data_IF_247998524767
#
_entry.id   IF_247998524767
#
_cell.length_a   1.000
_cell.length_b   1.000
_cell.length_c   1.000
_cell.angle_alpha   90.00
_cell.angle_beta   90.00
_cell.angle_gamma   90.00
#
_symmetry.space_group_name_H-M   'P 1'
#
loop_
_entity.id
_entity.type
_entity.pdbx_description
1 polymer ?
#
# COMPACT_ATOMS: atom_id res chain seq x y z
N UNK A 1 12.85 0.94 11.37
CA UNK A 1 12.24 0.15 11.85
C UNK A 1 10.61 0.70 11.03
N UNK A 2 10.48 -0.41 9.68
CA UNK A 2 10.23 0.02 8.57
C UNK A 2 8.13 0.00 8.33
N UNK A 3 7.59 -0.57 9.67
CA UNK A 3 6.24 -0.35 9.81
C UNK A 3 5.18 -0.88 11.09
N UNK A 4 5.03 -0.36 11.90
CA UNK A 4 4.22 -0.70 13.02
C UNK A 4 2.59 -0.04 12.61
N UNK A 5 1.77 -0.85 12.89
CA UNK A 5 0.33 -0.79 12.79
C UNK A 5 0.19 -1.26 14.30
N UNK A 6 -0.97 -0.35 15.14
CA UNK A 6 -1.32 -0.92 16.65
C UNK A 6 -2.66 -0.60 16.36
N UNK A 7 -4.04 -1.47 16.66
CA UNK A 7 -5.15 -1.20 17.02
C UNK A 7 -5.76 -0.07 15.64
N UNK A 8 -5.59 -0.09 14.82
CA UNK A 8 -5.61 1.13 13.49
C UNK A 8 -7.43 0.83 13.61
N UNK A 9 -7.80 1.62 13.62
CA UNK A 9 -9.64 2.03 13.06
C UNK A 9 -9.28 2.95 12.10
N UNK A 10 -9.82 2.93 10.94
CA UNK A 10 -10.11 3.69 9.60
C UNK A 10 -11.70 3.34 8.90
N UNK A 11 -11.65 4.47 8.87
CA UNK A 11 -13.21 4.96 8.04
C UNK A 11 -13.44 5.73 7.45
N UNK A 12 -13.73 6.27 6.33
CA UNK A 12 -14.25 6.69 5.08
C UNK A 12 -15.61 7.17 5.03
N UNK A 13 -16.16 8.16 5.29
CA UNK A 13 -17.57 8.63 4.64
C UNK A 13 -18.62 8.10 5.46
N UNK A 14 -18.35 7.75 6.78
CA UNK A 14 -18.66 6.90 8.23
C UNK A 14 -19.03 5.50 7.33
N UNK A 15 -18.38 4.33 7.08
CA UNK A 15 -17.93 3.46 6.49
C UNK A 15 -16.31 3.04 7.18
N UNK A 16 -16.89 2.00 8.05
CA UNK A 16 -15.69 1.15 8.15
C UNK A 16 -14.55 0.59 7.39
N UNK A 17 -13.52 0.93 7.15
CA UNK A 17 -12.71 0.08 6.43
C UNK A 17 -12.15 -1.04 6.84
N UNK A 18 -11.56 -0.87 8.00
CA UNK A 18 -11.06 -1.93 9.11
C UNK A 18 -10.89 -1.29 10.84
N UNK A 19 -10.87 -2.10 11.04
CA UNK A 19 -11.15 -2.29 13.09
C UNK A 19 -10.39 -3.00 13.93
N UNK A 20 -9.45 -1.83 14.78
CA UNK A 20 -8.79 -2.79 15.44
C UNK A 20 -7.49 -3.44 14.98
N UNK A 21 -6.94 -2.93 14.08
CA UNK A 21 -6.38 -4.11 13.19
C UNK A 21 -4.92 -3.89 13.49
N UNK A 22 -3.73 -4.47 13.87
CA UNK A 22 -2.60 -4.70 14.30
C UNK A 22 -1.67 -5.38 13.40
N UNK A 23 -0.34 -5.02 13.17
CA UNK A 23 0.34 -5.73 12.08
C UNK A 23 1.69 -4.99 12.08
N UNK A 24 2.85 -5.91 11.52
CA UNK A 24 4.46 -5.19 11.63
C UNK A 24 4.93 -5.13 9.87
N UNK A 25 5.69 -4.45 9.39
CA UNK A 25 6.40 -4.63 7.99
C UNK A 25 7.71 -4.58 8.43
N UNK A 26 8.23 -5.43 8.20
CA UNK A 26 9.65 -5.64 8.10
C UNK A 26 10.62 -5.41 7.24
N UNK A 27 11.99 -4.68 7.59
CA UNK A 27 13.14 -4.37 5.99
C UNK A 27 13.21 -5.77 5.49
N UNK A 28 12.90 -5.68 4.14
CA UNK A 28 12.99 -7.09 3.65
C UNK A 28 11.60 -8.12 2.93
N UNK A 29 10.66 -7.79 3.69
CA UNK A 29 9.31 -7.98 3.55
C UNK A 29 8.97 -7.55 2.46
N UNK A 30 8.29 -7.63 1.32
CA UNK A 30 7.78 -7.43 -0.09
C UNK A 30 6.02 -8.04 0.28
N UNK A 31 4.95 -7.23 0.63
CA UNK A 31 4.06 -7.54 0.77
C UNK A 31 2.69 -7.13 0.04
N UNK A 32 2.40 -8.50 -0.41
CA UNK A 32 0.92 -7.90 -1.40
C UNK A 32 -0.50 -7.54 -0.59
N UNK A 33 -0.61 -6.45 -1.04
CA UNK A 33 -2.16 -5.82 -0.29
C UNK A 33 -3.41 -6.37 -1.37
N UNK A 34 -3.94 -7.19 -0.97
CA UNK A 34 -5.31 -7.38 -1.79
C UNK A 34 -6.46 -7.62 -0.84
N UNK A 35 -7.87 -7.24 -1.76
CA UNK A 35 -9.26 -7.25 -1.23
C UNK A 35 -9.63 -6.99 -2.40
N UNK A 36 -11.17 -7.03 -1.92
CA UNK A 36 -11.74 -6.79 -3.44
C UNK A 36 -11.98 -5.57 -3.80
N UNK A 37 -12.94 -5.31 -4.87
CA UNK A 37 -12.56 -3.91 -5.50
C UNK A 37 -13.57 -2.82 -4.25
N UNK A 38 -12.83 -1.82 -3.56
CA UNK A 38 -14.30 -1.09 -2.86
C UNK A 38 -13.87 -1.22 -1.59
N UNK A 39 -12.97 -2.26 -1.68
CA UNK A 39 -12.55 -2.56 -0.01
C UNK A 39 -12.36 -1.72 1.40
N UNK A 40 -11.34 -0.77 0.56
CA UNK A 40 -10.96 0.72 0.91
C UNK A 40 -9.24 0.35 1.16
N UNK A 41 -8.60 -0.62 -0.01
CA UNK A 41 -7.11 -0.74 0.04
C UNK A 41 -6.59 0.55 -0.15
N UNK A 42 -6.83 1.27 -1.21
CA UNK A 42 -6.22 2.71 -1.05
C UNK A 42 -6.49 3.77 -0.04
N UNK A 43 -7.49 3.73 0.57
CA UNK A 43 -7.73 4.10 1.71
C UNK A 43 -6.51 3.93 2.93
N UNK A 44 -6.30 2.42 3.48
CA UNK A 44 -6.14 1.98 3.68
C UNK A 44 -4.32 2.48 3.69
N UNK A 45 -3.46 2.49 2.79
CA UNK A 45 -2.82 3.22 2.02
C UNK A 45 -2.16 4.57 2.34
N UNK A 46 -3.46 5.57 2.31
CA UNK A 46 -3.25 6.79 2.49
C UNK A 46 -3.00 6.99 4.31
N UNK A 47 -3.49 5.83 4.66
CA UNK A 47 -3.08 6.35 6.31
C UNK A 47 -1.68 5.86 6.66
N UNK A 48 -1.22 4.55 6.02
CA UNK A 48 0.26 3.81 6.20
C UNK A 48 0.83 4.66 5.75
N UNK A 49 0.49 5.60 4.40
CA UNK A 49 1.59 6.51 4.38
C UNK A 49 1.23 8.02 4.35
N UNK A 50 0.63 8.17 4.92
CA UNK A 50 0.08 9.38 6.11
C UNK A 50 -0.51 10.76 5.69
N UNK A 51 -0.84 10.00 4.55
CA UNK A 51 -1.66 11.27 3.23
C UNK A 51 -3.30 11.88 4.74
N UNK A 52 -3.53 10.52 5.46
CA UNK A 52 -4.67 10.56 5.99
C UNK A 52 -4.64 9.92 7.67
N UNK A 53 -4.88 11.04 7.88
CA UNK A 53 -4.92 10.89 10.03
C UNK A 53 -6.37 9.15 10.07
N UNK A 54 -5.80 8.28 10.73
CA UNK A 54 -6.61 7.38 11.83
C UNK A 54 -7.38 7.94 12.43
N UNK A 55 -8.66 7.33 12.26
CA UNK A 55 -9.81 7.70 14.02
C UNK A 55 -9.47 6.97 14.54
N UNK A 56 -8.43 6.16 15.33
CA UNK A 56 -7.94 5.37 16.39
C UNK A 56 -6.69 4.89 16.03
N UNK A 57 -6.06 3.97 16.97
CA UNK A 57 -4.57 3.08 16.92
C UNK A 57 -3.78 4.03 16.44
N UNK A 58 -2.58 3.80 16.19
CA UNK A 58 -1.07 4.58 16.23
C UNK A 58 -0.65 3.60 14.73
N UNK A 59 0.02 4.37 14.20
CA UNK A 59 0.84 3.98 12.59
C UNK A 59 2.63 5.07 12.79
N UNK A 60 3.28 3.72 13.19
CA UNK A 60 4.56 4.11 12.81
C UNK A 60 5.45 3.79 12.01
N UNK A 61 5.94 4.62 11.16
CA UNK A 61 6.73 4.05 9.81
C UNK A 61 8.12 5.08 9.81
N UNK A 62 9.37 4.21 9.15
CA UNK A 62 10.68 4.91 8.83
C UNK A 62 10.33 6.56 8.20
N UNK A 63 11.05 7.60 8.45
CA UNK A 63 11.17 8.52 8.35
C UNK A 63 11.44 8.72 6.98
N UNK A 64 12.06 7.81 6.35
CA UNK A 64 12.39 7.89 4.86
C UNK A 64 10.83 6.51 4.13
N UNK A 65 10.20 6.97 3.91
CA UNK A 65 8.87 6.21 3.77
C UNK A 65 8.62 6.96 2.15
N UNK A 66 8.61 6.33 1.08
CA UNK A 66 7.87 6.84 -0.10
C UNK A 66 6.76 5.99 -0.68
N UNK A 67 5.43 7.38 -0.86
CA UNK A 67 4.35 6.28 -1.10
C UNK A 67 3.54 7.12 -2.26
N UNK A 68 3.41 5.89 -3.50
CA UNK A 68 2.97 6.58 -4.65
C UNK A 68 0.94 6.26 -4.30
N UNK A 69 0.76 7.57 -4.41
CA UNK A 69 -1.12 7.48 -4.51
C UNK A 69 -1.58 7.04 -6.19
N UNK A 70 -2.55 6.59 -6.17
CA UNK A 70 -3.14 5.91 -7.50
C UNK A 70 -3.49 7.56 -8.66
N UNK A 71 -3.94 8.34 -7.44
CA UNK A 71 -4.16 9.88 -8.34
C UNK A 71 -3.57 10.64 -8.58
N UNK A 72 -2.43 10.57 -9.44
CA UNK A 72 -1.75 11.62 -10.17
C UNK A 72 -1.76 13.23 -10.09
N UNK A 73 -2.87 13.53 -9.28
CA UNK A 73 -3.47 15.00 -8.76
C UNK A 73 -2.97 15.45 -7.91
N UNK A 74 -2.20 14.34 -6.90
CA UNK A 74 -2.10 14.41 -5.14
C UNK A 74 -0.94 15.20 -5.15
N UNK A 75 -0.37 15.60 -6.12
CA UNK A 75 0.87 16.16 -6.17
C UNK A 75 0.99 17.58 -7.03
N UNK A 76 0.59 18.50 -5.80
CA UNK A 76 0.70 19.71 -6.07
C UNK A 76 1.90 20.58 -6.65
N UNK A 77 2.70 20.04 -7.06
CA UNK A 77 3.71 20.36 -7.76
C UNK A 77 3.93 21.46 -8.33
N UNK A 78 4.22 23.08 -8.93
CA UNK A 78 4.07 23.98 -9.78
C UNK A 78 4.85 23.19 -10.89
N UNK A 79 3.46 23.52 -12.35
CA UNK A 79 3.77 22.93 -13.59
C UNK A 79 5.27 23.71 -14.32
N UNK A 80 5.41 24.68 -14.00
CA UNK A 80 6.57 25.45 -14.12
C UNK A 80 8.18 24.47 -13.57
N UNK A 81 8.23 23.90 -12.38
CA UNK A 81 9.19 22.51 -11.90
C UNK A 81 9.66 22.10 -13.09
N UNK A 82 11.18 22.19 -12.85
CA UNK A 82 11.93 21.42 -13.85
C UNK A 82 11.64 19.62 -13.76
N UNK A 83 11.78 18.76 -14.40
CA UNK A 83 11.43 17.28 -13.94
C UNK A 83 12.61 16.66 -13.28
N UNK A 84 13.94 16.85 -13.78
CA UNK A 84 15.15 16.48 -13.25
C UNK A 84 14.76 17.11 -12.18
N UNK A 85 14.71 18.06 -11.65
CA UNK A 85 15.06 18.71 -10.64
C UNK A 85 14.49 18.12 -9.38
N UNK A 86 12.53 18.13 -9.88
CA UNK A 86 11.88 17.67 -9.13
C UNK A 86 11.71 15.71 -8.55
N UNK A 87 12.85 15.05 -9.73
CA UNK A 87 13.18 13.39 -9.59
C UNK A 87 14.47 13.87 -8.16
N UNK A 88 15.23 14.87 -8.46
CA UNK A 88 16.66 14.89 -7.40
C UNK A 88 15.89 15.26 -6.04
N UNK A 89 14.89 16.28 -6.01
CA UNK A 89 14.37 16.60 -4.50
C UNK A 89 13.74 15.08 -3.89
N UNK A 90 13.64 13.90 -4.41
CA UNK A 90 13.33 13.11 -3.46
C UNK A 90 14.59 12.27 -2.43
N UNK A 91 16.31 12.88 -2.95
CA UNK A 91 16.97 12.79 -1.97
C UNK A 91 17.36 14.29 -0.94
N UNK A 92 16.49 15.54 -0.92
CA UNK A 92 17.15 16.51 -0.73
C UNK A 92 18.50 17.33 -1.37
N UNK A 93 18.52 17.02 -3.29
CA UNK A 93 19.43 17.22 -3.18
C UNK A 93 19.13 18.69 -4.03
N UNK A 94 18.17 19.09 -4.60
CA UNK A 94 17.31 20.36 -4.76
C UNK A 94 18.15 21.67 -3.57
N UNK A 95 17.70 21.35 -2.41
CA UNK A 95 18.06 21.89 -0.91
C UNK A 95 19.83 22.38 -0.66
N UNK A 96 20.06 20.72 -1.08
CA UNK A 96 20.99 20.61 -1.18
C UNK A 96 22.26 21.64 -1.75
N UNK A 97 22.21 21.60 -3.56
CA UNK A 97 22.25 22.86 -4.50
C UNK A 97 22.38 23.97 -3.73
N UNK A 98 20.75 24.25 -3.78
CA UNK A 98 20.67 25.57 -3.48
C UNK A 98 21.51 26.42 -1.83
N UNK A 99 21.41 25.31 -1.21
CA UNK A 99 22.83 25.67 -0.06
C UNK A 99 24.40 25.97 -0.90
N UNK A 100 24.52 24.90 -1.59
CA UNK A 100 25.99 24.86 -1.81
C UNK A 100 26.37 26.21 -2.77
N UNK A 101 25.37 26.79 -3.91
CA UNK A 101 25.65 28.19 -4.51
C UNK A 101 25.26 29.35 -3.80
N UNK A 102 24.68 29.07 -2.08
CA UNK A 102 24.70 30.00 -1.14
C UNK A 102 26.41 30.50 -0.67
N UNK A 103 26.60 29.17 -0.50
CA UNK A 103 27.41 28.75 0.45
C UNK A 103 28.98 29.26 -0.59
N UNK A 104 28.63 29.26 -1.94
CA UNK A 104 30.08 29.75 -2.79
C UNK A 104 29.88 31.22 -2.72
N UNK A 105 28.78 32.23 -3.36
CA UNK A 105 28.49 33.05 -2.96
C UNK A 105 28.95 33.82 -1.42
N UNK A 106 28.97 33.66 -0.49
CA UNK A 106 29.47 33.85 0.85
C UNK A 106 30.98 33.70 0.71
N UNK A 107 31.40 32.52 0.38
CA UNK A 107 33.06 32.44 0.20
C UNK A 107 33.59 33.18 -0.79
N UNK A 108 33.44 33.79 -1.97
CA UNK A 108 33.77 34.26 -2.63
C UNK A 108 33.31 36.16 -1.74
N UNK A 109 32.51 36.34 -1.73
CA UNK A 109 32.37 37.92 -0.75
C UNK A 109 33.31 37.94 0.63
N UNK A 110 33.50 36.88 1.26
CA UNK A 110 34.70 36.80 2.64
C UNK A 110 35.18 35.31 2.78
N UNK A 111 35.93 35.41 2.56
CA UNK A 111 37.30 33.68 2.49
C UNK A 111 37.49 33.51 3.61
N UNK A 112 36.60 33.94 4.87
CA UNK A 112 36.92 33.89 6.03
C UNK A 112 36.97 32.05 6.54
N UNK A 113 37.68 31.82 7.37
CA UNK A 113 37.72 30.39 7.68
C UNK A 113 36.14 29.36 7.76
N UNK A 114 34.98 30.84 8.74
CA UNK A 114 33.71 29.86 8.96
C UNK A 114 32.80 29.73 7.44
N UNK A 115 33.45 30.54 6.72
CA UNK A 115 32.69 30.30 5.41
C UNK A 115 33.54 28.91 4.36
N UNK A 116 34.43 29.00 4.80
CA UNK A 116 35.20 27.87 4.05
C UNK A 116 34.81 26.41 5.07
N UNK A 117 34.60 26.39 6.23
CA UNK A 117 33.78 25.25 6.80
C UNK A 117 32.87 24.93 6.59
N UNK A 118 32.15 26.26 6.09
CA UNK A 118 30.71 26.04 6.11
C UNK A 118 30.19 25.25 4.49
N UNK A 119 31.09 26.04 3.38
CA UNK A 119 31.45 25.45 1.83
C UNK A 119 31.45 23.58 1.43
N UNK A 120 32.55 23.82 3.21
CA UNK A 120 32.71 22.65 2.55
C UNK A 120 31.63 21.06 3.60
N UNK A 121 31.19 21.98 4.62
CA UNK A 121 30.44 20.91 5.14
C UNK A 121 28.95 20.44 4.10
N UNK A 122 28.69 21.77 3.47
CA UNK A 122 27.51 21.65 2.01
C UNK A 122 27.58 20.96 1.34
N UNK A 123 28.99 20.71 0.86
CA UNK A 123 29.66 19.46 -0.40
C UNK A 123 29.44 18.37 0.40
N UNK A 124 30.17 17.93 1.30
CA UNK A 124 30.20 16.52 2.07
C UNK A 124 28.73 16.12 2.21
N UNK A 125 27.48 17.44 2.56
CA UNK A 125 26.57 17.02 2.73
C UNK A 125 25.74 16.74 0.86
N UNK A 126 26.01 16.80 0.26
CA UNK A 126 25.75 16.76 -0.93
C UNK A 126 25.90 15.26 -1.77
N UNK A 127 27.51 15.12 -1.20
CA UNK A 127 27.88 14.06 -1.89
C UNK A 127 27.46 12.66 -1.04
N UNK A 128 26.74 13.03 0.32
CA UNK A 128 26.05 12.01 1.16
C UNK A 128 25.20 11.30 0.69
N UNK A 129 24.43 12.23 -0.08
CA UNK A 129 23.03 11.96 -0.78
C UNK A 129 22.94 11.51 -2.39
N UNK A 130 24.38 11.06 -2.30
CA UNK A 130 24.81 10.60 -3.77
C UNK A 130 24.85 11.38 -5.06
N UNK A 131 25.12 13.39 -4.59
CA UNK A 131 24.33 13.83 -5.31
C UNK A 131 25.49 14.22 -7.19
N UNK A 132 26.50 13.57 -7.10
CA UNK A 132 27.67 13.60 -8.24
C UNK A 132 27.35 12.16 -8.97
N UNK A 133 26.30 11.38 -8.86
CA UNK A 133 26.05 10.29 -9.76
C UNK A 133 24.47 10.74 -9.90
N UNK A 134 23.70 11.39 -9.12
CA UNK A 134 22.57 11.32 -9.32
C UNK A 134 21.45 11.46 -10.12
N UNK A 135 22.00 12.47 -10.86
CA UNK A 135 21.41 13.06 -12.38
C UNK A 135 21.45 11.43 -13.47
N UNK A 136 22.28 10.64 -13.62
CA UNK A 136 22.46 9.57 -14.53
C UNK A 136 21.81 8.24 -13.79
N UNK A 137 21.71 8.49 -12.49
CA UNK A 137 20.82 7.23 -11.90
C UNK A 137 19.19 7.59 -11.84
N UNK A 138 19.20 9.01 -11.99
CA UNK A 138 17.54 9.65 -12.18
C UNK A 138 17.00 9.27 -13.78
N UNK A 139 18.08 9.50 -14.65
CA UNK A 139 17.71 9.31 -15.67
C UNK A 139 17.85 7.89 -16.37
N UNK A 140 18.36 6.65 -15.23
CA UNK A 140 18.56 5.67 -16.16
C UNK A 140 17.09 4.48 -15.11
N UNK A 141 16.65 5.14 -13.80
CA UNK A 141 15.27 4.68 -13.25
C UNK A 141 14.08 5.38 -14.31
N UNK A 142 14.06 6.62 -14.77
CA UNK A 142 13.04 7.23 -15.60
C UNK A 142 13.24 6.42 -17.13
N UNK A 143 14.22 6.06 -17.90
CA UNK A 143 14.36 5.34 -18.57
C UNK A 143 13.66 3.87 -18.84
N UNK A 144 14.15 3.25 -17.54
CA UNK A 144 13.67 1.72 -17.36
C UNK A 144 12.04 1.85 -16.40
N UNK A 145 11.33 3.03 -16.59
CA UNK A 145 10.16 2.92 -16.22
C UNK A 145 9.51 3.59 -17.52
N UNK A 146 10.03 3.61 -19.17
CA UNK A 146 9.59 4.21 -20.17
C UNK A 146 9.34 5.85 -20.41
N UNK A 147 10.37 6.20 -19.18
CA UNK A 147 10.03 8.01 -19.78
C UNK A 147 11.53 8.39 -20.14
N UNK A 148 11.39 8.16 -20.94
CA UNK A 148 12.58 8.70 -22.20
C UNK A 148 13.43 9.39 -21.50
N UNK A 149 14.90 9.73 -21.46
CA UNK A 149 15.96 10.76 -20.70
C UNK A 149 15.52 12.27 -20.47
N UNK A 150 15.08 12.12 -22.26
CA UNK A 150 15.02 13.57 -23.02
C UNK A 150 13.81 14.40 -22.10
N UNK A 151 13.08 13.92 -21.64
CA UNK A 151 11.81 14.51 -20.58
C UNK A 151 12.23 15.11 -19.49
N UNK A 152 12.96 14.63 -18.94
CA UNK A 152 13.59 15.07 -17.47
C UNK A 152 14.29 16.68 -17.85
N UNK A 153 14.41 17.01 -19.07
CA UNK A 153 15.26 18.21 -20.04
C UNK A 153 13.97 19.23 -19.65
N UNK A 154 12.64 18.59 -19.48
CA UNK A 154 11.05 19.80 -19.40
C UNK A 154 10.61 20.05 -18.46
N UNK A 155 9.84 21.20 -18.04
CA UNK A 155 8.85 21.00 -17.06
C UNK A 155 7.84 20.06 -16.60
N UNK A 156 7.49 20.38 -15.70
CA UNK A 156 6.63 19.06 -15.30
C UNK A 156 5.05 19.71 -16.20
N UNK A 157 4.90 20.44 -16.16
CA UNK A 157 3.27 21.37 -17.05
C UNK A 157 3.30 20.88 -18.62
N UNK A 158 4.52 20.29 -19.38
CA UNK A 158 4.89 19.79 -20.50
C UNK A 158 4.24 18.25 -20.44
N UNK A 159 3.87 17.71 -19.72
CA UNK A 159 4.25 15.82 -19.66
C UNK A 159 2.75 15.38 -19.34
N UNK A 160 2.30 14.55 -20.39
CA UNK A 160 1.03 13.85 -20.35
C UNK A 160 0.83 13.49 -19.08
N UNK A 161 -0.69 13.47 -18.88
CA UNK A 161 -0.85 12.81 -17.60
C UNK A 161 -0.05 11.14 -17.16
N UNK A 162 0.30 10.28 -18.00
CA UNK A 162 0.97 9.05 -18.14
C UNK A 162 2.57 9.43 -17.65
N UNK A 163 3.05 10.25 -18.40
CA UNK A 163 4.56 10.86 -18.38
C UNK A 163 4.70 11.08 -16.96
N UNK A 164 3.67 11.79 -16.45
CA UNK A 164 3.79 12.67 -14.58
C UNK A 164 3.54 11.20 -14.11
N UNK A 165 2.57 10.78 -14.33
CA UNK A 165 2.82 9.37 -13.35
C UNK A 165 3.97 8.79 -13.04
N UNK A 166 5.45 8.49 -14.33
CA UNK A 166 6.07 7.84 -14.42
C UNK A 166 6.91 8.67 -14.06
N UNK A 167 6.76 10.43 -13.71
CA UNK A 167 7.93 11.02 -13.48
C UNK A 167 7.80 10.66 -11.47
N UNK A 168 6.67 10.90 -11.08
CA UNK A 168 6.46 10.38 -9.70
C UNK A 168 7.07 9.56 -9.30
N UNK A 169 6.79 7.79 -9.85
CA UNK A 169 6.85 6.59 -9.80
C UNK A 169 8.90 6.73 -9.93
N UNK A 170 9.35 7.72 -10.68
CA UNK A 170 11.12 7.93 -10.68
C UNK A 170 11.68 8.30 -9.45
N UNK A 171 10.81 9.90 -8.97
CA UNK A 171 11.30 10.43 -8.15
C UNK A 171 10.89 9.60 -6.63
N UNK A 172 10.03 8.72 -6.75
CA UNK A 172 9.78 7.85 -5.62
C UNK A 172 10.37 7.02 -5.14
N UNK A 173 11.24 6.16 -6.56
CA UNK A 173 12.24 4.61 -6.32
C UNK A 173 13.60 5.50 -6.44
N UNK A 174 13.76 6.97 -6.86
CA UNK A 174 15.23 8.10 -6.73
C UNK A 174 15.36 7.66 -5.22
N UNK A 175 14.27 8.36 -4.38
CA UNK A 175 14.58 8.67 -2.90
C UNK A 175 15.46 7.18 -2.02
N UNK A 176 15.15 6.22 -2.57
CA UNK A 176 15.84 5.05 -2.23
C UNK A 176 15.24 4.82 -0.35
N UNK A 177 13.94 5.11 -0.19
CA UNK A 177 13.34 5.32 1.14
C UNK A 177 13.30 4.04 1.77
N UNK A 178 13.39 3.82 3.13
CA UNK A 178 13.02 2.47 3.62
C UNK A 178 11.84 1.17 3.82
N UNK A 179 10.88 2.42 3.15
CA UNK A 179 9.27 1.73 2.99
C UNK A 179 9.26 2.57 1.62
N UNK A 180 9.04 1.29 1.13
CA UNK A 180 7.88 1.82 -0.87
C UNK A 180 6.56 1.44 -0.07
N UNK A 181 5.44 2.24 -0.41
CA UNK A 181 4.05 2.07 -0.65
C UNK A 181 3.43 2.77 -1.90
N UNK A 182 3.43 1.03 -2.71
CA UNK A 182 3.11 1.32 -4.16
C UNK A 182 1.27 0.77 -4.53
N UNK A 183 0.63 1.99 -4.79
CA UNK A 183 -0.81 1.89 -5.52
C UNK A 183 -1.03 2.01 -6.71
N UNK A 184 -0.99 0.35 -7.09
CA UNK A 184 -1.12 -0.02 -8.31
C UNK A 184 0.05 0.90 -9.45
N UNK A 185 1.55 0.42 -9.21
CA UNK A 185 2.20 0.98 -10.21
C UNK A 185 2.48 0.88 -11.08
N UNK A 186 1.97 -0.19 -11.47
CA UNK A 186 2.27 -1.18 -12.98
C UNK A 186 1.12 -0.66 -13.85
N UNK A 187 0.18 0.40 -13.70
CA UNK A 187 -0.82 1.51 -14.27
C UNK A 187 -0.28 1.88 -15.40
N UNK A 188 -0.36 2.25 -16.70
CA UNK A 188 0.31 3.40 -16.93
C UNK A 188 1.24 3.05 -18.15
N UNK A 189 2.43 1.78 -17.60
CA UNK A 189 3.43 0.85 -17.97
C UNK A 189 3.46 0.08 -18.92
N UNK A 190 3.93 0.24 -20.22
CA UNK A 190 4.28 -0.93 -21.37
C UNK A 190 4.86 -2.21 -20.53
N UNK A 191 4.70 -2.86 -21.05
CA UNK A 191 5.47 -4.52 -20.66
C UNK A 191 6.98 -4.58 -20.61
N UNK A 192 7.41 -3.37 -21.12
CA UNK A 192 9.12 -3.40 -20.96
C UNK A 192 9.38 -2.56 -19.55
N UNK A 193 8.37 -1.83 -19.23
CA UNK A 193 8.39 -0.79 -18.02
C UNK A 193 8.07 -1.70 -17.39
N UNK A 194 6.96 -2.17 -17.37
CA UNK A 194 6.81 -3.36 -15.88
C UNK A 194 7.41 -4.54 -15.76
N UNK A 195 8.36 -5.11 -16.70
CA UNK A 195 9.34 -5.78 -16.31
C UNK A 195 10.59 -5.30 -15.19
N UNK A 196 10.96 -4.21 -15.80
CA UNK A 196 11.82 -3.38 -15.10
C UNK A 196 11.68 -2.92 -13.94
N UNK A 197 9.85 -2.64 -13.31
CA UNK A 197 9.83 -2.60 -12.14
C UNK A 197 9.60 -3.65 -11.19
N UNK A 198 9.05 -4.86 -11.47
CA UNK A 198 9.27 -6.03 -11.38
C UNK A 198 10.58 -6.24 -10.93
N UNK A 199 11.60 -5.95 -11.51
CA UNK A 199 13.07 -6.74 -11.59
C UNK A 199 13.17 -5.80 -9.98
N UNK A 200 13.28 -4.18 -10.32
CA UNK A 200 13.67 -3.36 -9.08
C UNK A 200 12.85 -3.51 -8.02
N UNK A 201 11.53 -4.27 -7.87
CA UNK A 201 10.73 -4.26 -6.36
C UNK A 201 11.44 -5.62 -6.19
N UNK A 202 12.16 -6.65 -6.63
CA UNK A 202 12.77 -8.20 -6.64
C UNK A 202 14.11 -7.54 -5.89
N UNK A 203 14.37 -6.85 -6.56
CA UNK A 203 15.66 -6.31 -6.09
C UNK A 203 15.58 -5.62 -4.51
N UNK A 204 14.80 -4.85 -4.12
CA UNK A 204 14.69 -3.72 -3.15
C UNK A 204 14.44 -4.44 -1.78
N UNK A 205 15.59 -3.77 -1.39
CA UNK A 205 16.38 -4.21 -0.02
C UNK A 205 15.28 -3.92 1.29
N UNK A 206 14.57 -3.01 1.13
CA UNK A 206 13.61 -2.34 1.76
C UNK A 206 12.31 -2.75 2.16
N UNK A 207 11.49 -2.77 3.44
CA UNK A 207 10.07 -2.95 2.86
C UNK A 207 9.11 -2.35 1.81
N UNK A 208 8.50 -3.11 1.62
CA UNK A 208 7.29 -3.30 0.21
C UNK A 208 5.94 -3.25 0.59
N UNK A 209 5.52 -2.79 0.79
CA UNK A 209 3.93 -3.11 0.65
C UNK A 209 3.09 -2.60 -1.13
N UNK A 210 2.42 -3.31 -1.70
CA UNK A 210 2.06 -2.76 -3.19
C UNK A 210 1.12 -3.61 -3.21
N UNK A 211 -0.22 -2.52 -3.54
CA UNK A 211 -1.68 -3.29 -4.47
C UNK A 211 -0.84 -3.36 -5.79
N UNK A 212 -1.94 -4.21 -6.14
CA UNK A 212 -1.88 -4.28 -7.43
C UNK A 212 -2.75 -5.47 -8.22
N UNK A 213 -3.36 -5.26 -9.04
CA UNK A 213 -4.15 -6.36 -10.11
C UNK A 213 -3.21 -7.41 -10.61
N UNK A 214 -1.80 -7.14 -10.78
CA UNK A 214 -1.08 -8.35 -11.29
C UNK A 214 0.21 -8.95 -10.53
N UNK A 215 -0.68 -9.29 -9.10
CA UNK A 215 0.14 -9.82 -7.89
C UNK A 215 0.87 -11.44 -8.44
N UNK A 216 0.33 -11.92 -9.44
CA UNK A 216 1.04 -13.08 -10.04
C UNK A 216 2.11 -12.95 -10.81
N UNK A 217 2.78 -11.92 -11.01
CA UNK A 217 3.92 -11.38 -11.78
C UNK A 217 5.06 -11.29 -10.81
N UNK A 218 4.53 -10.56 -9.77
CA UNK A 218 4.95 -10.48 -8.89
C UNK A 218 5.51 -11.67 -7.91
N UNK A 219 4.97 -12.32 -7.86
CA UNK A 219 4.78 -13.77 -7.19
C UNK A 219 6.00 -14.28 -6.61
N UNK A 220 7.15 -14.04 -7.55
CA UNK A 220 8.58 -14.55 -6.75
C UNK A 220 9.04 -13.73 -6.32
N UNK A 221 8.69 -12.54 -6.06
CA UNK A 221 9.15 -11.30 -5.18
C UNK A 221 8.04 -11.32 -3.52
N UNK A 222 6.88 -11.64 -3.77
CA UNK A 222 6.26 -11.56 -2.70
C UNK A 222 6.70 -12.13 -1.61
N UNK A 223 6.45 -11.79 -0.27
CA UNK A 223 6.97 -12.85 0.67
C UNK A 223 5.83 -13.05 1.82
N UNK A 224 4.72 -12.04 1.60
CA UNK A 224 3.85 -12.26 2.49
C UNK A 224 2.33 -11.10 1.60
N UNK A 225 1.01 -11.78 2.24
CA UNK A 225 0.15 -10.97 1.60
C UNK A 225 -0.76 -10.41 2.80
N UNK A 226 -1.28 -9.65 2.47
CA UNK A 226 -2.29 -9.07 3.68
C UNK A 226 -3.40 -9.03 3.06
N UNK A 227 -4.45 -9.17 3.47
CA UNK A 227 -5.88 -9.46 3.43
C UNK A 227 -7.03 -8.71 3.62
N UNK A 228 -7.32 -7.38 3.02
CA UNK A 228 -8.31 -6.92 3.52
C UNK A 228 -9.70 -7.32 3.07
N UNK A 229 -9.74 -8.36 4.07
CA UNK A 229 -11.27 -9.14 3.99
C UNK A 229 -12.68 -8.47 4.57
N UNK A 230 -13.46 -8.45 3.50
CA UNK A 230 -15.14 -7.58 3.46
C UNK A 230 -15.83 -7.96 3.06
N UNK A 231 -17.00 -8.99 3.65
CA UNK A 231 -17.91 -9.35 3.16
C UNK A 231 -18.98 -8.21 2.39
N UNK A 232 -18.95 -7.25 2.76
CA UNK A 232 -19.83 -6.22 2.05
C UNK A 232 -19.21 -5.02 2.25
N UNK A 233 -19.58 -3.84 1.49
CA UNK A 233 -19.35 -2.61 1.30
C UNK A 233 -19.56 -1.53 2.67
N UNK A 234 -20.58 -2.20 3.12
CA UNK A 234 -20.91 -1.57 4.69
C UNK A 234 -20.29 -2.49 5.83
N UNK A 235 -20.12 -3.54 5.98
CA UNK A 235 -19.24 -4.35 6.79
C UNK A 235 -17.66 -3.59 7.01
N UNK A 236 -17.49 -4.12 8.89
CA UNK A 236 -16.27 -3.39 8.67
C UNK A 236 -15.47 -4.62 8.26
N UNK A 237 -14.28 -4.21 7.68
CA UNK A 237 -12.94 -5.21 7.50
C UNK A 237 -12.12 -5.44 8.15
N UNK A 238 -11.50 -6.60 8.07
CA UNK A 238 -10.43 -7.53 9.01
C UNK A 238 -9.72 -7.52 8.29
N UNK A 239 -8.22 -7.82 8.71
CA UNK A 239 -7.00 -7.73 7.99
C UNK A 239 -6.38 -9.32 8.44
N UNK A 240 -6.12 -10.06 7.31
CA UNK A 240 -5.99 -11.55 7.74
C UNK A 240 -4.39 -11.53 6.53
N UNK A 241 -3.49 -12.15 7.57
CA UNK A 241 -2.15 -12.17 7.31
C UNK A 241 -1.28 -13.38 6.48
N UNK A 242 -1.27 -13.68 5.36
CA UNK A 242 -0.72 -14.69 4.58
C UNK A 242 0.87 -15.05 4.62
N UNK A 243 1.67 -16.30 5.02
CA UNK A 243 2.79 -16.09 4.99
C UNK A 243 3.07 -16.82 3.68
N UNK A 244 4.16 -16.41 2.66
CA UNK A 244 4.60 -17.10 1.20
C UNK A 244 3.90 -16.14 0.11
N UNK A 245 4.29 -16.44 -0.89
CA UNK A 245 3.88 -15.92 -2.35
C UNK A 245 2.38 -15.67 -2.34
N UNK A 246 2.23 -14.87 -3.71
CA UNK A 246 0.87 -14.62 -3.77
C UNK A 246 -0.03 -16.04 -4.38
N UNK A 247 0.45 -16.85 -5.31
CA UNK A 247 -0.07 -18.39 -5.35
C UNK A 247 -0.44 -19.01 -4.18
N UNK A 248 0.48 -19.36 -2.99
CA UNK A 248 0.12 -19.91 -2.23
C UNK A 248 -0.81 -19.36 -1.45
N UNK A 249 -1.19 -17.90 -1.24
CA UNK A 249 -2.37 -17.03 -1.12
C UNK A 249 -3.45 -17.50 -1.60
N UNK A 250 -3.26 -17.77 -3.02
CA UNK A 250 -4.90 -18.36 -3.69
C UNK A 250 -5.14 -19.84 -3.12
N UNK A 251 -4.33 -20.60 -3.56
CA UNK A 251 -4.74 -21.79 -2.56
C UNK A 251 -5.53 -21.80 -1.29
N UNK A 252 -4.35 -21.13 -0.25
CA UNK A 252 -4.59 -21.24 1.03
C UNK A 252 -6.43 -20.57 1.10
N UNK A 253 -6.71 -19.55 0.40
CA UNK A 253 -7.83 -18.48 0.07
C UNK A 253 -8.61 -19.93 -0.10
N UNK A 254 -8.57 -20.55 -1.50
CA UNK A 254 -9.45 -21.57 -1.57
C UNK A 254 -9.79 -22.56 -0.31
N UNK A 255 -8.83 -23.01 -0.23
CA UNK A 255 -9.36 -23.96 1.30
C UNK A 255 -9.56 -23.39 1.77
N UNK A 256 -10.02 -22.45 2.29
CA UNK A 256 -10.95 -21.82 3.80
C UNK A 256 -11.96 -21.57 2.84
N UNK A 257 -12.26 -20.83 2.13
CA UNK A 257 -14.02 -20.91 1.87
C UNK A 257 -14.45 -21.92 1.26
N UNK A 258 -13.83 -23.06 0.42
CA UNK A 258 -14.80 -24.40 0.76
C UNK A 258 -14.86 -25.11 2.13
N UNK A 259 -14.07 -24.71 3.08
CA UNK A 259 -14.18 -25.42 4.48
C UNK A 259 -15.14 -24.43 4.88
N UNK A 260 -15.30 -23.06 5.06
CA UNK A 260 -16.66 -22.31 5.41
C UNK A 260 -17.64 -22.35 4.65
N UNK A 261 -17.76 -22.82 3.30
CA UNK A 261 -18.97 -22.93 2.09
C UNK A 261 -20.06 -24.23 3.00
N UNK A 262 -18.73 -25.57 3.55
CA UNK A 262 -19.31 -26.46 4.00
C UNK A 262 -19.79 -27.06 5.42
N UNK A 263 -19.37 -25.65 6.29
CA UNK A 263 -19.95 -25.16 7.55
C UNK A 263 -21.29 -24.36 7.59
N UNK A 264 -21.42 -23.74 6.57
CA UNK A 264 -22.29 -22.74 6.16
C UNK A 264 -23.94 -24.14 5.34
N UNK A 265 -23.14 -24.90 4.11
CA UNK A 265 -24.46 -26.08 3.80
C UNK A 265 -24.54 -26.81 4.98
N UNK A 266 -23.82 -26.76 6.01
CA UNK A 266 -24.24 -28.00 7.37
C UNK A 266 -25.33 -27.37 8.40
N UNK A 267 -24.49 -25.92 8.27
CA UNK A 267 -25.59 -25.08 9.19
C UNK A 267 -27.33 -24.95 8.68
N UNK A 268 -26.90 -24.70 7.34
CA UNK A 268 -28.68 -24.35 6.66
C UNK A 268 -28.79 -26.26 6.52
N UNK A 269 -28.29 -27.43 6.18
CA UNK A 269 -29.31 -28.44 6.35
C UNK A 269 -29.96 -28.69 7.88
N UNK A 270 -28.98 -28.40 8.75
CA UNK A 270 -29.48 -28.59 10.25
C UNK A 270 -30.88 -27.51 10.63
N UNK A 271 -30.42 -26.27 10.44
CA UNK A 271 -31.53 -25.81 10.44
C UNK A 271 -32.81 -26.20 9.81
N UNK A 272 -32.75 -26.23 8.44
CA UNK A 272 -34.01 -26.56 7.78
C UNK A 272 -34.22 -28.05 8.38
N UNK A 273 -33.74 -29.38 8.67
CA UNK A 273 -34.00 -30.10 9.66
C UNK A 273 -34.99 -29.89 10.80
N UNK A 274 -34.12 -29.10 11.66
CA UNK A 274 -34.96 -28.63 13.01
C UNK A 274 -36.08 -28.44 12.38
N UNK A 275 -36.79 -27.30 11.62
CA UNK A 275 -37.87 -26.18 11.56
C UNK A 275 -38.77 -27.24 10.58
N UNK A 276 -38.18 -28.40 9.79
CA UNK A 276 -39.15 -29.58 9.35
C UNK A 276 -39.79 -30.38 10.56
N UNK A 277 -38.95 -30.78 11.61
CA UNK A 277 -39.01 -31.80 12.94
C UNK A 277 -40.24 -30.71 13.78
N UNK A 278 -40.16 -29.13 13.88
CA UNK A 278 -40.67 -28.49 14.50
C UNK A 278 -42.42 -28.54 13.70
N UNK A 279 -42.43 -28.05 12.87
CA UNK A 279 -43.39 -28.24 11.78
C UNK A 279 -44.57 -29.04 11.76
N UNK A 280 -43.90 -30.49 11.29
CA UNK A 280 -44.48 -31.64 11.60
C UNK A 280 -44.85 -32.18 13.36
N UNK A 281 -44.51 -31.20 14.05
CA UNK A 281 -45.10 -31.52 15.67
C UNK A 281 -45.82 -30.74 16.22
N UNK A 282 -46.28 -29.62 15.02
CA UNK A 282 -47.44 -28.20 15.07
C UNK A 282 -48.97 -28.96 14.82
N UNK A 283 -49.22 -29.00 16.36
CA UNK A 283 -50.82 -29.01 16.32
C UNK A 283 -51.36 -30.76 16.57
N UNK A 284 -50.26 -31.36 17.01
CA UNK A 284 -50.85 -33.02 17.80
C UNK A 284 -50.93 -32.29 19.07
N UNK A 285 -50.17 -32.87 20.27
CA UNK A 285 -50.75 -32.37 21.43
C UNK A 285 -49.96 -31.06 22.38
N UNK A 286 -50.17 -30.84 23.14
CA UNK A 286 -49.50 -29.55 23.94
C UNK A 286 -48.03 -30.29 24.57
N UNK A 287 -47.65 -31.14 24.57
CA UNK A 287 -46.31 -31.95 24.74
C UNK A 287 -45.56 -31.50 23.56
N UNK A 288 -45.84 -32.05 22.30
CA UNK A 288 -45.41 -31.93 21.01
C UNK A 288 -44.92 -30.66 20.72
N UNK A 289 -46.20 -29.90 20.86
CA UNK A 289 -46.18 -28.01 20.84
C UNK A 289 -44.85 -27.66 21.44
N UNK A 290 -45.11 -27.81 22.97
CA UNK A 290 -43.84 -27.39 23.67
C UNK A 290 -42.00 -27.85 23.06
N UNK A 291 -42.06 -29.03 22.39
CA UNK A 291 -41.24 -30.14 21.71
C UNK A 291 -40.78 -29.08 20.50
N UNK A 292 -41.72 -28.61 19.76
CA UNK A 292 -41.59 -27.54 18.47
C UNK A 292 -41.07 -26.32 18.92
N UNK A 293 -41.55 -25.64 19.63
CA UNK A 293 -41.02 -24.43 20.18
C UNK A 293 -39.24 -24.69 20.67
N UNK A 294 -39.36 -25.65 21.39
CA UNK A 294 -37.71 -25.36 21.45
C UNK A 294 -36.87 -25.83 20.30
N UNK A 295 -37.23 -26.73 19.29
CA UNK A 295 -36.36 -26.76 17.93
C UNK A 295 -36.35 -25.55 17.31
N UNK A 296 -37.45 -24.30 17.05
CA UNK A 296 -37.54 -23.16 16.74
C UNK A 296 -36.65 -22.82 16.84
N UNK A 297 -36.70 -22.36 18.57
CA UNK A 297 -35.65 -21.56 19.30
C UNK A 297 -34.48 -22.01 19.02
N UNK A 298 -34.18 -23.20 18.69
CA UNK A 298 -32.67 -23.80 18.30
C UNK A 298 -32.14 -23.84 17.07
N UNK A 299 -33.03 -23.83 16.27
CA UNK A 299 -32.58 -22.96 14.39
C UNK A 299 -32.54 -21.73 14.24
N UNK A 300 -33.37 -20.98 15.16
CA UNK A 300 -33.01 -19.55 15.26
C UNK A 300 -31.78 -18.91 15.94
N UNK A 301 -31.14 -19.51 16.58
CA UNK A 301 -29.94 -19.53 17.55
C UNK A 301 -28.55 -20.01 16.52
N UNK A 302 -28.85 -21.41 16.02
CA UNK A 302 -27.93 -21.46 14.71
C UNK A 302 -28.08 -20.63 13.57
N UNK A 303 -28.97 -19.91 13.34
CA UNK A 303 -29.32 -18.86 12.29
C UNK A 303 -28.83 -17.17 12.85
N UNK A 304 -29.31 -16.97 14.05
CA UNK A 304 -28.50 -15.76 14.65
C UNK A 304 -26.34 -16.24 15.08
N UNK A 305 -26.56 -17.39 14.81
CA UNK A 305 -24.52 -17.75 14.84
C UNK A 305 -24.34 -17.77 13.86
N UNK A 306 -24.83 -17.86 12.67
CA UNK A 306 -24.35 -17.90 11.33
C UNK A 306 -23.39 -16.85 10.79
N UNK A 307 -22.35 -18.49 10.16
CA UNK A 307 -20.73 -17.63 9.40
C UNK A 307 -21.22 -16.87 8.11
#
# INVERSE_FOLDING_TARGET
MTLIVRDLTVEIENKTIVTATSFEVRAGDKVGLVGRNGAGKTTLFRVLGGATEAISGTVTRSPATGYLSQDPRSDHTPPDTGCLLHVLSGRGLDEAMDRIEKMTVALEADPSSENIEQFSAAHEHFESLGGYSAESEARKIADGLGLKPDRLDLHIGALSGGERRRLELTRILFAGSELLLLDEPTNHLDADARDWLLNYMRAYRGALIVISHDLGLLDDAITRVIHLDREAEDAAGTIVEYRGSYTKYLVAREIEEERVGKLVDRQEKEITRLSQRANSMRGQTAKRAKVAKNLDARAARIEAEKI
#
